data_IF_666536012877
#
_entry.id   IF_666536012877
#
_cell.length_a   1.000
_cell.length_b   1.000
_cell.length_c   1.000
_cell.angle_alpha   90.00
_cell.angle_beta   90.00
_cell.angle_gamma   90.00
#
_symmetry.space_group_name_H-M   'P 1'
#
loop_
_entity.id
_entity.type
_entity.pdbx_description
1 polymer ?
#
# COMPACT_ATOMS: atom_id res chain seq x y z
N UNK A 1 3.02 -12.81 -11.56
CA UNK A 1 4.09 -12.73 -12.69
C UNK A 1 5.20 -13.24 -11.24
N UNK A 2 5.19 -12.80 -10.11
CA UNK A 2 5.83 -13.15 -8.87
C UNK A 2 5.79 -14.70 -8.10
N UNK A 3 4.65 -15.22 -8.67
CA UNK A 3 4.58 -16.76 -8.14
C UNK A 3 5.26 -17.67 -9.24
N UNK A 4 5.96 -16.94 -10.67
CA UNK A 4 6.64 -17.66 -11.62
C UNK A 4 8.48 -16.91 -11.64
N UNK A 5 8.65 -15.97 -10.73
CA UNK A 5 9.71 -15.25 -10.50
C UNK A 5 10.12 -14.14 -11.41
N UNK A 6 9.05 -13.65 -12.00
CA UNK A 6 9.19 -12.22 -12.58
C UNK A 6 8.49 -10.82 -11.72
N UNK A 7 9.00 -10.24 -11.69
CA UNK A 7 8.42 -9.28 -10.78
C UNK A 7 7.67 -8.23 -11.38
N UNK A 8 6.02 -8.58 -11.03
CA UNK A 8 4.89 -8.16 -11.74
C UNK A 8 4.26 -6.14 -11.04
N UNK A 9 5.17 -5.56 -10.59
CA UNK A 9 5.51 -4.05 -10.84
C UNK A 9 6.00 -3.22 -11.69
N UNK A 10 7.07 -4.03 -12.20
CA UNK A 10 7.67 -3.61 -13.88
C UNK A 10 6.37 -3.69 -15.26
N UNK A 11 5.50 -4.41 -14.75
CA UNK A 11 4.00 -4.70 -15.73
C UNK A 11 3.35 -3.55 -15.52
N UNK A 12 3.32 -3.00 -14.19
CA UNK A 12 2.31 -1.73 -13.89
C UNK A 12 2.95 -0.62 -14.30
N UNK A 13 4.25 -0.56 -14.10
CA UNK A 13 5.15 0.93 -14.58
C UNK A 13 5.12 1.14 -16.05
N UNK A 14 5.30 -0.44 -16.84
CA UNK A 14 5.17 -0.12 -18.66
C UNK A 14 3.60 0.30 -18.76
N UNK A 15 2.61 -0.21 -18.24
CA UNK A 15 1.43 0.35 -18.57
C UNK A 15 0.93 1.58 -18.27
N UNK A 16 1.20 1.83 -17.09
CA UNK A 16 1.12 3.14 -16.78
C UNK A 16 1.69 3.93 -17.79
N UNK A 17 3.07 3.72 -18.38
CA UNK A 17 4.17 4.76 -19.14
C UNK A 17 2.91 4.86 -20.84
N UNK A 18 2.64 3.69 -20.86
CA UNK A 18 2.05 3.66 -21.94
C UNK A 18 0.43 4.68 -22.12
N UNK A 19 -0.20 4.39 -20.71
CA UNK A 19 -1.32 4.87 -21.16
C UNK A 19 -0.86 6.83 -20.60
N UNK A 20 0.10 6.95 -20.07
CA UNK A 20 0.17 8.50 -20.23
C UNK A 20 0.91 8.70 -21.49
N UNK A 21 2.00 8.38 -21.82
CA UNK A 21 2.13 8.72 -23.29
C UNK A 21 1.62 8.76 -24.55
N UNK A 22 0.29 8.03 -24.77
CA UNK A 22 -0.60 8.47 -25.60
C UNK A 22 -2.25 8.82 -25.38
N UNK A 23 -2.15 9.28 -24.36
CA UNK A 23 -3.19 10.37 -23.33
C UNK A 23 -4.41 9.33 -23.50
N UNK A 24 -3.95 8.20 -23.62
CA UNK A 24 -5.48 7.35 -23.02
C UNK A 24 -6.21 7.11 -22.04
N UNK A 25 -8.22 6.97 -22.49
CA UNK A 25 -8.66 7.29 -21.32
C UNK A 25 -8.85 5.99 -20.82
N UNK A 26 -8.72 4.89 -20.60
CA UNK A 26 -8.71 4.27 -20.01
C UNK A 26 -7.59 4.38 -18.75
N UNK A 27 -8.23 3.80 -17.21
CA UNK A 27 -7.83 3.21 -16.38
C UNK A 27 -7.06 2.09 -16.22
N UNK A 28 -6.60 1.52 -15.29
CA UNK A 28 -5.50 0.59 -14.68
C UNK A 28 -6.27 0.15 -13.29
N UNK A 29 -6.51 -0.70 -13.46
CA UNK A 29 -7.23 -1.55 -12.10
C UNK A 29 -6.21 -3.21 -11.91
N UNK A 30 -5.15 -2.71 -11.18
CA UNK A 30 -3.93 -3.74 -10.55
C UNK A 30 -4.55 -5.06 -9.81
N UNK A 31 -4.86 -5.78 -10.41
CA UNK A 31 -4.99 -7.01 -9.69
C UNK A 31 -4.11 -8.02 -8.95
N UNK A 32 -4.46 -9.18 -8.18
CA UNK A 32 -3.69 -10.34 -7.69
C UNK A 32 -2.82 -9.33 -6.07
N UNK A 33 -2.98 -8.45 -6.00
CA UNK A 33 -1.97 -8.06 -4.76
C UNK A 33 -1.87 -8.61 -3.57
N UNK A 34 -0.55 -9.12 -3.46
CA UNK A 34 -0.33 -9.97 -2.27
C UNK A 34 0.54 -9.88 -1.48
N UNK A 35 0.92 -8.80 -1.20
CA UNK A 35 1.33 -7.91 0.00
C UNK A 35 1.14 -6.46 -0.12
N UNK A 36 1.52 -5.33 1.50
CA UNK A 36 1.20 -4.56 1.39
C UNK A 36 1.84 -3.57 0.03
N UNK A 37 3.40 -4.06 0.07
CA UNK A 37 4.22 -3.17 -0.63
C UNK A 37 3.74 -3.19 -1.78
N UNK A 38 2.85 -4.09 -2.81
CA UNK A 38 2.40 -3.89 -4.28
C UNK A 38 1.11 -2.65 -4.16
N UNK A 39 0.83 -2.41 -2.95
CA UNK A 39 -0.27 -1.67 -2.83
C UNK A 39 0.19 -0.51 -2.89
N UNK A 40 1.74 -0.07 -1.77
CA UNK A 40 2.32 1.30 -2.36
C UNK A 40 3.07 1.48 -3.53
N UNK A 41 3.25 0.13 -3.94
CA UNK A 41 4.11 0.87 -5.51
C UNK A 41 3.16 1.14 -6.50
N UNK A 42 1.78 0.34 -6.63
CA UNK A 42 0.85 0.46 -7.24
C UNK A 42 0.39 2.04 -7.12
N UNK A 43 -0.10 2.58 -5.65
CA UNK A 43 -0.41 4.01 -5.46
C UNK A 43 0.80 5.19 -5.80
N UNK A 44 1.99 5.03 -6.13
CA UNK A 44 3.87 5.46 -6.46
C UNK A 44 3.14 5.64 -7.58
N UNK A 45 2.74 4.83 -8.60
CA UNK A 45 2.88 4.70 -10.12
C UNK A 45 1.44 5.30 -10.46
N UNK A 46 1.05 5.36 -9.80
CA UNK A 46 -0.02 6.50 -10.33
C UNK A 46 -1.23 5.71 -10.83
N UNK A 47 -1.40 4.19 -10.48
CA UNK A 47 -2.54 3.56 -11.00
C UNK A 47 -3.87 3.49 -10.33
N UNK A 48 -5.39 3.66 -10.96
CA UNK A 48 -6.38 3.94 -10.79
C UNK A 48 -6.71 3.43 -9.84
N UNK A 49 -6.78 1.80 -9.74
CA UNK A 49 -7.75 1.33 -9.07
C UNK A 49 -6.81 0.28 -8.32
N UNK A 50 -6.78 -0.22 -7.27
CA UNK A 50 -6.10 -1.54 -6.68
C UNK A 50 -7.27 -2.46 -5.88
N UNK A 51 -7.93 -3.92 -6.38
CA UNK A 51 -8.32 -5.08 -5.68
C UNK A 51 -7.55 -5.33 -4.72
N UNK A 52 -7.92 -5.16 -3.10
CA UNK A 52 -6.90 -5.73 -2.50
C UNK A 52 -7.87 -6.71 -1.56
N UNK A 53 -6.92 -7.82 -1.34
CA UNK A 53 -7.41 -9.03 -0.23
C UNK A 53 -7.50 -8.40 1.43
N UNK A 54 -8.70 -8.92 1.62
CA UNK A 54 -8.64 -8.03 3.05
C UNK A 54 -7.70 -8.23 4.02
N UNK A 55 -6.66 -9.30 3.97
CA UNK A 55 -5.76 -9.36 4.54
C UNK A 55 -4.50 -8.78 5.00
N UNK A 56 -4.45 -7.85 3.77
CA UNK A 56 -3.68 -7.00 2.81
C UNK A 56 -4.23 -5.75 3.40
N UNK A 57 -4.81 -5.31 3.64
CA UNK A 57 -5.50 -3.99 3.81
C UNK A 57 -5.64 -4.07 5.71
N UNK A 58 -5.50 -4.96 6.56
CA UNK A 58 -5.54 -5.15 8.14
C UNK A 58 -3.42 -5.07 8.25
N UNK A 59 -3.17 -5.38 7.37
CA UNK A 59 -1.70 -5.75 7.24
C UNK A 59 -1.03 -4.05 7.02
N UNK A 60 -2.27 -3.73 6.11
CA UNK A 60 -1.38 -2.04 5.58
C UNK A 60 -1.84 -0.93 6.95
N UNK A 61 -2.59 -1.47 7.63
CA UNK A 61 -3.15 -0.48 8.96
C UNK A 61 -2.54 -0.67 9.73
N UNK A 62 -1.31 -1.68 9.86
CA UNK A 62 -0.78 -2.37 11.46
C UNK A 62 0.64 -1.38 11.41
N UNK A 63 1.31 -0.71 12.19
CA UNK A 63 2.85 -0.87 12.25
C UNK A 63 3.22 -0.85 13.48
N UNK A 64 4.72 -1.51 14.04
CA UNK A 64 4.84 -1.72 15.09
C UNK A 64 5.18 -0.25 16.34
N UNK A 65 6.07 0.52 15.46
CA UNK A 65 5.86 1.74 15.93
C UNK A 65 4.79 2.94 16.22
N UNK A 66 3.65 2.46 15.61
CA UNK A 66 1.85 3.45 16.02
C UNK A 66 1.72 2.59 17.09
N UNK A 67 1.76 1.28 17.63
CA UNK A 67 1.71 1.15 18.97
C UNK A 67 2.69 0.94 20.19
N UNK A 68 3.42 1.51 19.93
CA UNK A 68 4.45 1.87 20.72
C UNK A 68 4.25 3.24 21.15
N UNK A 69 4.05 3.98 19.93
CA UNK A 69 3.72 5.17 20.23
C UNK A 69 2.65 5.56 20.84
N UNK A 70 1.66 4.81 20.28
CA UNK A 70 -0.21 4.87 21.55
C UNK A 70 0.38 4.48 22.65
N UNK A 71 1.43 3.74 23.21
CA UNK A 71 1.86 2.85 24.92
C UNK A 71 2.21 3.87 25.13
N UNK A 72 3.32 4.96 24.52
CA UNK A 72 3.91 5.42 25.15
C UNK A 72 3.08 7.05 25.69
N UNK A 73 2.48 7.41 24.81
CA UNK A 73 1.30 8.38 25.16
C UNK A 73 0.40 8.04 26.30
N UNK A 74 0.06 7.11 26.12
CA UNK A 74 -1.06 6.19 27.00
C UNK A 74 -0.19 6.55 28.70
N UNK A 75 0.83 5.67 28.89
CA UNK A 75 1.98 5.71 29.72
C UNK A 75 2.02 7.50 30.63
N UNK A 76 2.07 8.55 29.42
CA UNK A 76 2.99 9.69 30.03
C UNK A 76 1.44 10.61 30.36
N UNK A 77 0.52 10.10 29.43
CA UNK A 77 -1.26 10.50 30.07
C UNK A 77 -1.52 10.00 31.58
N UNK A 78 -1.20 8.74 31.85
CA UNK A 78 -1.12 8.48 33.55
C UNK A 78 -0.81 9.25 34.24
N UNK A 79 0.83 10.08 33.99
CA UNK A 79 1.76 10.69 35.06
C UNK A 79 1.10 11.96 35.47
N UNK A 80 0.44 12.36 34.15
CA UNK A 80 -0.24 13.69 34.64
C UNK A 80 -1.51 13.58 35.41
N UNK A 81 -2.05 12.86 34.89
CA UNK A 81 -3.73 12.52 35.97
C UNK A 81 -3.13 12.28 37.57
N UNK A 82 -2.09 11.94 37.31
CA UNK A 82 -1.77 11.40 39.27
C UNK A 82 -0.59 12.51 39.92
N UNK A 83 -0.97 13.56 39.36
CA UNK A 83 -0.80 15.17 39.84
C UNK A 83 -2.08 15.97 40.16
#
# INVERSE_FOLDING_TARGET
LDDRGQDGMEVIEEVMDILDNYDLPSKLIVASIRHPRHVTDSARMGAHVATIPPDIIEKMLSHPLTDDGLRIFAKDWEKVQKT
#
